data_IF_607157601506
#
_entry.id   IF_607157601506
#
_cell.length_a   1.000
_cell.length_b   1.000
_cell.length_c   1.000
_cell.angle_alpha   90.00
_cell.angle_beta   90.00
_cell.angle_gamma   90.00
#
_symmetry.space_group_name_H-M   'P 1'
#
loop_
_entity.id
_entity.type
_entity.pdbx_description
1 polymer ?
#
# COMPACT_ATOMS: atom_id res chain seq x y z
N UNK A 1 5.21 -11.89 18.03
CA UNK A 1 3.88 -10.78 18.79
C UNK A 1 3.88 -9.56 17.63
N UNK A 2 2.75 -9.48 17.32
CA UNK A 2 2.10 -8.27 17.12
C UNK A 2 1.22 -7.42 18.16
N UNK A 3 1.59 -5.96 18.39
CA UNK A 3 1.05 -5.54 19.56
C UNK A 3 0.16 -4.83 19.81
N UNK A 4 -1.19 -5.18 18.81
CA UNK A 4 -2.41 -4.53 18.50
C UNK A 4 -2.64 -3.54 19.95
N UNK A 5 -3.09 -2.13 19.53
CA UNK A 5 -3.51 -1.04 21.25
C UNK A 5 -2.30 -0.56 21.93
N UNK A 6 -0.99 -1.51 21.17
CA UNK A 6 -0.17 -0.51 21.60
C UNK A 6 0.60 0.83 21.41
N UNK A 7 1.25 1.84 22.00
CA UNK A 7 2.05 2.54 21.80
C UNK A 7 3.11 2.34 20.27
N UNK A 8 3.68 3.41 19.75
CA UNK A 8 5.31 2.88 18.81
C UNK A 8 6.38 2.21 19.25
N UNK A 9 6.91 1.55 18.55
CA UNK A 9 7.71 0.95 19.06
C UNK A 9 8.84 1.77 20.05
N UNK A 10 9.24 1.32 21.36
CA UNK A 10 9.99 2.12 22.69
C UNK A 10 11.22 1.31 23.01
N UNK A 11 11.40 0.30 22.25
CA UNK A 11 12.77 -0.32 22.06
C UNK A 11 12.53 -2.11 22.66
N UNK A 12 11.30 -2.23 23.38
CA UNK A 12 10.67 -3.61 23.87
C UNK A 12 10.97 -4.55 22.74
N UNK A 13 10.97 -4.35 21.72
CA UNK A 13 11.31 -5.02 20.08
C UNK A 13 12.98 -5.51 20.51
N UNK A 14 13.76 -4.69 20.68
CA UNK A 14 14.91 -4.99 21.16
C UNK A 14 15.37 -5.68 21.98
N UNK A 15 14.40 -5.84 23.32
CA UNK A 15 14.48 -6.78 24.61
C UNK A 15 14.07 -8.05 23.84
N UNK A 16 12.88 -7.71 23.23
CA UNK A 16 12.34 -9.33 23.23
C UNK A 16 12.24 -9.24 21.47
N UNK A 17 12.95 -10.40 20.96
CA UNK A 17 13.10 -10.18 19.39
C UNK A 17 11.58 -10.98 18.77
N UNK A 18 11.10 -11.72 19.38
CA UNK A 18 10.10 -12.55 19.29
C UNK A 18 8.34 -10.83 19.26
N UNK A 19 8.93 -9.66 19.29
CA UNK A 19 7.70 -9.13 19.44
C UNK A 19 8.26 -8.17 17.89
N UNK A 20 7.66 -8.50 17.21
CA UNK A 20 7.42 -7.84 15.45
C UNK A 20 6.59 -6.45 14.96
N UNK A 21 5.88 -6.31 15.23
CA UNK A 21 5.04 -4.50 15.47
C UNK A 21 4.04 -4.67 16.45
N UNK A 22 3.73 -3.02 16.39
CA UNK A 22 3.14 -2.26 17.18
C UNK A 22 2.06 -1.41 16.33
N UNK A 23 0.93 -1.02 17.09
CA UNK A 23 0.06 -0.75 16.15
C UNK A 23 0.72 1.12 16.17
N UNK A 24 -0.15 1.64 17.78
CA UNK A 24 0.50 2.96 17.68
C UNK A 24 0.48 3.64 16.12
N UNK A 25 -0.77 3.51 15.51
CA UNK A 25 -1.07 3.99 14.52
C UNK A 25 -2.83 4.19 14.53
N UNK A 26 -3.42 5.55 13.50
CA UNK A 26 -4.76 5.21 13.12
C UNK A 26 -4.93 3.86 11.90
N UNK A 27 -5.33 3.03 12.36
CA UNK A 27 -5.11 1.82 11.72
C UNK A 27 -6.65 1.77 10.90
N UNK A 28 -6.71 0.76 9.81
CA UNK A 28 -8.04 1.12 8.76
C UNK A 28 -9.02 0.31 9.07
N UNK A 29 -9.02 -0.45 10.78
CA UNK A 29 -9.97 -0.67 11.53
C UNK A 29 -10.71 0.88 11.40
N UNK A 30 -10.07 2.15 12.11
CA UNK A 30 -10.87 3.01 12.24
C UNK A 30 -12.19 3.80 11.16
N UNK A 31 -11.62 3.05 10.38
CA UNK A 31 -13.08 3.61 9.15
C UNK A 31 -14.63 2.77 9.00
N UNK A 32 -14.47 2.11 10.42
CA UNK A 32 -16.13 1.22 10.90
C UNK A 32 -16.08 2.85 11.71
N UNK A 33 -15.75 3.63 12.17
CA UNK A 33 -16.25 4.21 13.52
C UNK A 33 -16.46 5.97 13.15
N UNK A 34 -15.02 6.06 11.98
CA UNK A 34 -14.71 7.39 12.22
C UNK A 34 -14.50 7.81 10.45
N UNK A 35 -14.89 9.04 10.35
CA UNK A 35 -14.76 9.60 8.89
C UNK A 35 -13.41 10.54 8.52
N UNK A 36 -12.17 10.37 9.58
CA UNK A 36 -10.60 10.64 9.82
C UNK A 36 -10.35 10.46 7.93
N UNK A 37 -9.60 11.53 7.81
CA UNK A 37 -8.76 11.49 5.96
C UNK A 37 -7.89 10.43 6.31
N UNK A 38 -8.10 9.36 5.93
CA UNK A 38 -7.09 8.05 5.90
C UNK A 38 -5.82 8.43 4.83
N UNK A 39 -6.64 8.75 3.17
CA UNK A 39 -5.56 8.83 2.36
C UNK A 39 -4.37 10.19 2.63
N UNK A 40 -5.21 11.16 3.13
CA UNK A 40 -4.08 12.22 3.85
C UNK A 40 -3.12 11.69 5.01
N UNK A 41 -3.92 10.91 6.13
CA UNK A 41 -2.94 10.09 6.94
C UNK A 41 -1.75 9.16 6.40
N UNK A 42 -2.32 8.44 5.50
CA UNK A 42 -1.36 7.45 5.06
C UNK A 42 -0.43 8.10 3.90
N UNK A 43 -0.24 8.73 3.56
CA UNK A 43 0.49 9.65 3.05
C UNK A 43 1.95 10.54 4.00
N UNK A 44 1.23 10.17 5.25
CA UNK A 44 1.70 10.97 6.17
C UNK A 44 2.48 10.00 7.44
N UNK A 45 1.83 9.17 7.95
CA UNK A 45 1.89 8.29 8.78
C UNK A 45 3.53 7.75 8.72
N UNK A 46 4.11 7.24 7.06
CA UNK A 46 5.37 6.64 7.01
C UNK A 46 6.31 7.57 7.49
N UNK A 47 6.48 8.63 7.22
CA UNK A 47 7.57 9.57 7.64
C UNK A 47 7.32 9.67 9.01
N UNK A 48 6.68 9.71 10.08
CA UNK A 48 6.16 9.75 11.04
C UNK A 48 6.38 8.67 12.14
N UNK A 49 5.58 7.93 11.69
CA UNK A 49 5.33 6.81 12.74
C UNK A 49 6.14 5.53 12.81
N UNK A 50 6.39 5.33 11.13
CA UNK A 50 7.47 4.18 10.71
C UNK A 50 8.85 4.56 10.81
N UNK A 51 9.25 6.06 10.84
CA UNK A 51 10.47 6.49 11.56
C UNK A 51 10.76 5.38 13.26
N UNK A 52 9.79 4.75 13.78
CA UNK A 52 9.96 4.47 15.02
C UNK A 52 10.20 2.68 14.90
N UNK A 53 9.81 2.09 13.55
CA UNK A 53 9.62 0.64 13.28
C UNK A 53 8.59 0.31 12.92
N UNK A 54 8.66 -0.90 12.53
CA UNK A 54 7.19 -1.56 11.77
C UNK A 54 5.75 -0.93 12.25
N UNK A 55 4.35 -1.33 11.91
CA UNK A 55 3.30 -0.82 12.47
C UNK A 55 2.34 -1.83 11.76
N UNK A 56 1.12 -2.17 12.81
CA UNK A 56 0.15 -2.98 12.50
C UNK A 56 -0.73 -2.02 12.07
N UNK A 57 -1.57 -1.80 10.63
CA UNK A 57 -1.75 -0.88 10.01
C UNK A 57 -3.39 -1.65 9.27
N UNK A 58 -3.35 -2.97 9.00
CA UNK A 58 -4.16 -3.16 8.72
C UNK A 58 -4.80 -3.51 7.33
N UNK A 59 -3.90 -3.28 6.23
CA UNK A 59 -4.76 -2.56 5.17
C UNK A 59 -5.29 -3.50 4.36
N UNK A 60 -5.83 -3.34 3.05
CA UNK A 60 -6.45 -4.32 2.05
C UNK A 60 -7.77 -4.82 1.97
N UNK A 61 -8.65 -3.46 2.47
CA UNK A 61 -10.21 -3.87 2.32
C UNK A 61 -10.37 -3.76 0.78
N UNK A 62 -11.64 -4.50 0.16
CA UNK A 62 -11.66 -4.77 -0.96
C UNK A 62 -13.26 -4.25 -1.21
N UNK A 63 -13.32 -3.37 -0.32
CA UNK A 63 -14.72 -2.44 -0.26
C UNK A 63 -14.71 -1.17 -0.13
N UNK A 64 -14.08 -0.52 -1.06
CA UNK A 64 -13.41 0.80 -1.21
C UNK A 64 -14.48 2.19 -1.61
N UNK A 65 -14.62 3.35 -1.06
CA UNK A 65 -14.87 4.02 -1.33
C UNK A 65 -14.45 5.45 -1.86
N UNK A 66 -15.13 6.34 -2.22
CA UNK A 66 -14.55 7.65 -2.82
C UNK A 66 -14.93 8.72 -1.59
N UNK A 67 -14.02 9.78 -1.76
CA UNK A 67 -14.39 10.79 -0.42
C UNK A 67 -15.67 10.96 -0.27
N UNK A 68 -16.79 11.26 -1.54
CA UNK A 68 -17.71 11.60 -1.62
C UNK A 68 -18.89 10.48 -1.15
N UNK A 69 -18.70 9.27 -1.17
CA UNK A 69 -19.84 7.97 -1.40
C UNK A 69 -18.76 7.20 0.53
N UNK A 70 -17.98 7.98 1.40
CA UNK A 70 -17.33 7.16 2.06
C UNK A 70 -18.61 7.94 3.79
N UNK A 71 -18.99 6.51 4.39
CA UNK A 71 -19.75 6.61 5.59
C UNK A 71 -18.94 5.92 6.69
N UNK A 72 -18.70 5.65 7.32
CA UNK A 72 -18.63 4.80 8.80
C UNK A 72 -19.62 4.02 9.01
N UNK A 73 -19.51 2.77 8.63
CA UNK A 73 -20.60 1.05 8.68
C UNK A 73 -19.91 0.61 9.23
N UNK A 74 -20.24 -0.10 10.95
CA UNK A 74 -19.67 -1.41 11.26
C UNK A 74 -19.95 -2.08 10.71
N UNK A 75 -20.84 -2.63 10.23
CA UNK A 75 -21.21 -4.26 9.71
C UNK A 75 -20.81 -4.74 8.36
N UNK A 76 -20.81 -3.57 7.52
CA UNK A 76 -20.03 -3.72 6.28
C UNK A 76 -18.86 -2.72 5.96
N UNK A 77 -17.50 -2.18 6.86
CA UNK A 77 -16.95 -1.25 6.47
C UNK A 77 -16.52 -1.10 5.16
N UNK A 78 -15.76 0.03 4.51
CA UNK A 78 -15.17 0.24 3.46
C UNK A 78 -14.15 1.47 4.19
N UNK A 79 -13.05 1.17 3.01
CA UNK A 79 -11.95 1.99 3.11
C UNK A 79 -11.95 3.23 2.15
N UNK A 80 -11.69 4.21 2.58
CA UNK A 80 -11.07 5.47 2.10
C UNK A 80 -10.65 5.50 0.83
N UNK A 81 -10.47 6.37 -0.38
CA UNK A 81 -9.56 5.73 -1.23
C UNK A 81 -10.08 4.82 -2.21
N UNK A 82 -8.84 4.15 -3.40
CA UNK A 82 -9.17 3.45 -4.26
C UNK A 82 -8.84 1.88 -3.69
N UNK A 83 -9.35 0.91 -4.40
CA UNK A 83 -8.68 -0.22 -4.45
C UNK A 83 -6.96 -0.42 -4.42
N UNK A 84 -6.67 0.39 -5.42
CA UNK A 84 -5.07 0.40 -5.93
C UNK A 84 -4.11 1.51 -4.51
N UNK A 85 -4.77 1.98 -3.94
CA UNK A 85 -4.45 2.39 -2.81
C UNK A 85 -4.08 1.37 -1.45
N UNK A 86 -4.91 0.43 -1.64
CA UNK A 86 -5.35 -0.72 -0.44
C UNK A 86 -3.99 -1.88 -0.59
N UNK A 87 -3.93 -1.73 -1.96
CA UNK A 87 -2.84 -2.66 -2.80
C UNK A 87 -1.67 -2.07 -2.55
N UNK A 88 -1.14 -0.81 -2.89
CA UNK A 88 -0.04 -0.50 -2.48
C UNK A 88 0.53 -0.15 -1.35
N UNK A 89 -0.31 -0.02 -0.24
CA UNK A 89 -0.57 0.00 1.28
C UNK A 89 0.91 -0.86 1.92
N UNK A 90 -0.02 -2.25 1.04
CA UNK A 90 1.08 -3.67 1.38
C UNK A 90 2.65 -3.47 0.83
N UNK A 91 2.70 -2.54 -0.12
CA UNK A 91 4.47 -2.58 -0.70
C UNK A 91 4.81 -1.39 0.37
N UNK A 92 3.77 -0.26 0.67
CA UNK A 92 4.60 1.13 1.55
C UNK A 92 4.71 0.95 2.66
N UNK A 93 3.91 -0.16 3.35
CA UNK A 93 4.35 -0.13 4.85
C UNK A 93 4.89 -1.03 5.06
N UNK A 94 5.79 -1.08 6.48
CA UNK A 94 6.36 -1.89 6.81
C UNK A 94 6.04 -2.77 8.26
N UNK A 95 5.29 -4.19 8.20
CA UNK A 95 4.96 -4.69 8.75
C UNK A 95 5.25 -6.33 8.70
N UNK A 96 6.32 -7.01 9.27
CA UNK A 96 6.32 -8.43 9.46
C UNK A 96 5.52 -9.63 10.24
N UNK A 97 4.24 -8.94 10.31
CA UNK A 97 3.30 -9.62 10.52
C UNK A 97 2.19 -8.74 9.79
N UNK A 98 1.81 -8.65 8.07
CA UNK A 98 0.76 -8.22 7.86
C UNK A 98 -0.52 -8.67 8.02
N UNK A 99 -1.65 -8.14 8.59
CA UNK A 99 -2.52 -8.70 8.19
C UNK A 99 -3.62 -8.22 7.21
N UNK A 100 -4.90 -8.60 7.46
CA UNK A 100 -6.04 -8.68 5.78
C UNK A 100 -7.27 -8.49 6.85
N UNK A 101 -7.11 -7.57 5.88
CA UNK A 101 -8.89 -6.58 6.97
C UNK A 101 -9.90 -6.72 6.50
N UNK A 102 -10.31 -7.69 5.37
CA UNK A 102 -11.56 -8.15 4.72
C UNK A 102 -12.02 -9.11 4.99
N UNK A 103 -13.20 -9.76 4.49
CA UNK A 103 -13.38 -10.99 4.89
C UNK A 103 -13.18 -11.56 3.87
N UNK A 104 -12.98 -13.77 4.40
CA UNK A 104 -12.58 -14.26 2.93
C UNK A 104 -13.49 -14.12 1.51
N UNK A 105 -14.54 -13.93 1.96
CA UNK A 105 -15.65 -14.36 0.51
C UNK A 105 -15.26 -12.64 -0.54
N UNK A 106 -15.10 -11.60 0.43
CA UNK A 106 -14.19 -10.12 -0.38
C UNK A 106 -13.08 -10.88 -1.68
N UNK A 107 -12.15 -11.55 -0.65
CA UNK A 107 -10.73 -11.70 -1.13
C UNK A 107 -10.89 -12.77 -2.46
N UNK A 108 -12.01 -13.26 -1.86
CA UNK A 108 -12.13 -14.96 -3.15
C UNK A 108 -13.36 -14.12 -4.35
N UNK A 109 -13.78 -13.12 -4.22
CA UNK A 109 -14.34 -11.95 -5.36
C UNK A 109 -13.46 -10.95 -6.07
N UNK A 110 -12.11 -11.03 -5.67
CA UNK A 110 -11.56 -10.02 -6.00
C UNK A 110 -9.97 -10.92 -5.87
N UNK A 111 -10.08 -11.89 -6.63
CA UNK A 111 -8.62 -12.92 -6.80
C UNK A 111 -7.37 -12.23 -7.46
N UNK A 112 -7.51 -11.11 -7.99
CA UNK A 112 -6.12 -10.90 -8.77
C UNK A 112 -6.08 -9.77 -8.41
N UNK A 113 -6.14 -8.84 -7.12
CA UNK A 113 -5.95 -7.90 -5.97
C UNK A 113 -5.29 -9.18 -4.75
N UNK A 114 -6.09 -10.33 -4.70
CA UNK A 114 -5.44 -11.08 -3.62
C UNK A 114 -4.64 -12.12 -3.72
N UNK A 115 -4.46 -12.16 -5.08
CA UNK A 115 -2.84 -12.59 -5.71
C UNK A 115 -1.52 -11.87 -5.51
N UNK A 116 -2.29 -10.62 -5.25
CA UNK A 116 -0.92 -9.32 -5.18
C UNK A 116 -0.90 -9.64 -4.11
N UNK A 117 -1.49 -8.76 -3.49
CA UNK A 117 -1.18 -9.09 -1.67
C UNK A 117 -0.79 -10.51 -1.36
N UNK A 118 -1.02 -11.73 -1.44
CA UNK A 118 0.08 -12.70 -1.42
C UNK A 118 1.15 -13.24 -1.94
N UNK A 119 1.13 -12.06 -2.30
CA UNK A 119 2.94 -12.16 -3.24
C UNK A 119 3.98 -11.33 -2.88
N UNK A 120 3.44 -10.10 -2.29
CA UNK A 120 3.89 -9.37 -1.26
C UNK A 120 4.54 -9.91 0.10
N UNK A 121 5.91 -9.96 0.00
CA UNK A 121 6.63 -10.13 1.22
C UNK A 121 6.54 -9.20 2.61
N UNK A 122 6.50 -9.92 3.49
CA UNK A 122 5.84 -9.20 5.02
C UNK A 122 7.57 -8.55 5.14
N UNK A 123 8.79 -8.94 4.94
CA UNK A 123 9.97 -8.49 5.03
C UNK A 123 11.16 -8.33 4.04
N UNK A 124 11.69 -7.37 3.46
CA UNK A 124 12.66 -6.57 2.14
C UNK A 124 13.45 -6.72 2.58
N UNK A 125 14.44 -7.14 1.99
CA UNK A 125 15.64 -6.95 1.91
C UNK A 125 16.55 -5.82 1.40
N UNK A 126 15.74 -4.96 0.33
CA UNK A 126 16.10 -3.62 -0.12
C UNK A 126 15.39 -2.80 -0.10
N UNK A 127 15.25 -0.99 0.55
CA UNK A 127 14.51 -0.35 0.14
C UNK A 127 15.13 0.47 -0.35
N UNK A 128 14.47 1.29 -1.61
CA UNK A 128 14.88 2.50 -2.35
C UNK A 128 13.31 3.61 -2.73
N UNK A 129 13.69 4.85 -1.76
CA UNK A 129 12.80 5.95 -1.53
C UNK A 129 12.61 6.16 -3.08
N UNK A 130 11.44 6.49 -4.23
CA UNK A 130 11.43 7.14 -4.92
C UNK A 130 11.03 8.69 -4.72
N UNK A 131 9.89 8.93 -5.38
CA UNK A 131 8.95 10.26 -4.92
C UNK A 131 7.99 9.97 -3.61
N UNK A 132 8.70 11.27 -3.17
CA UNK A 132 7.70 12.06 -2.11
C UNK A 132 7.73 13.14 -1.50
N UNK A 133 6.85 13.57 -1.25
CA UNK A 133 6.39 14.91 -0.47
C UNK A 133 5.38 14.36 0.75
N UNK A 134 5.76 14.75 2.45
CA UNK A 134 4.98 14.93 3.33
C UNK A 134 3.25 14.82 3.42
N UNK A 135 2.54 14.38 3.39
CA UNK A 135 1.22 14.57 3.38
C UNK A 135 0.26 15.20 1.95
N UNK A 136 1.32 14.79 1.02
CA UNK A 136 0.53 14.62 -0.42
C UNK A 136 0.88 13.09 -1.27
N UNK A 137 1.68 12.49 -1.52
CA UNK A 137 2.23 11.45 -1.41
C UNK A 137 3.70 10.88 -1.89
N UNK A 138 3.51 9.44 -1.59
CA UNK A 138 4.99 8.63 -1.59
C UNK A 138 4.85 7.78 -2.41
N UNK A 139 6.22 7.47 -2.74
CA UNK A 139 6.26 5.85 -3.72
C UNK A 139 7.89 5.59 -3.17
N UNK A 140 7.76 4.13 -2.92
CA UNK A 140 8.59 3.26 -3.08
C UNK A 140 9.05 2.14 -3.71
N UNK A 141 10.33 1.85 -3.81
CA UNK A 141 10.73 0.41 -4.60
C UNK A 141 11.03 -0.79 -3.24
N UNK A 142 11.04 -2.01 -3.09
CA UNK A 142 11.48 -2.63 -1.85
C UNK A 142 11.59 -3.98 -2.86
N UNK A 143 12.78 -4.77 -2.41
CA UNK A 143 13.40 -6.00 -3.10
C UNK A 143 13.42 -6.80 -2.18
N UNK A 144 12.82 -8.59 -2.58
CA UNK A 144 12.54 -9.41 -2.01
C UNK A 144 13.55 -10.86 -2.99
N UNK A 145 15.02 -10.80 -2.51
CA UNK A 145 15.77 -12.01 -3.22
C UNK A 145 15.85 -11.11 -4.84
N UNK A 146 15.17 -12.23 -6.14
CA UNK A 146 15.08 -11.41 -7.35
C UNK A 146 14.23 -10.56 -7.63
N UNK A 147 12.89 -10.49 -6.88
CA UNK A 147 11.81 -9.87 -7.27
C UNK A 147 11.67 -8.03 -6.71
N UNK A 148 10.97 -7.63 -7.58
CA UNK A 148 10.70 -6.12 -6.84
C UNK A 148 9.47 -5.67 -6.75
N UNK A 149 9.29 -5.01 -5.70
CA UNK A 149 8.03 -4.40 -5.23
C UNK A 149 8.00 -2.63 -5.49
N UNK A 150 7.05 -2.21 -6.24
CA UNK A 150 6.80 -0.72 -6.27
C UNK A 150 5.03 -0.68 -5.17
N UNK A 151 5.39 0.57 -4.58
CA UNK A 151 4.04 1.18 -3.98
C UNK A 151 4.14 2.69 -4.09
N UNK A 152 3.26 3.38 -4.57
CA UNK A 152 2.94 4.69 -4.41
C UNK A 152 0.94 4.81 -4.22
N UNK A 153 0.98 5.72 -3.36
CA UNK A 153 -0.18 6.63 -2.60
C UNK A 153 0.07 7.92 -3.09
N UNK A 154 -1.00 8.24 -3.07
CA UNK A 154 -1.33 10.05 -3.44
C UNK A 154 -2.51 10.01 -2.00
N UNK A 155 -2.63 11.37 -1.50
CA UNK A 155 -3.74 12.26 -0.38
C UNK A 155 -5.38 12.45 -2.00
N UNK A 156 -5.74 12.92 -1.42
CA UNK A 156 -7.27 13.12 -2.47
C UNK A 156 -6.93 13.92 -3.15
N UNK A 157 -5.64 14.44 -3.65
CA UNK A 157 -5.25 15.52 -4.65
C UNK A 157 -5.20 14.33 -5.60
N UNK A 158 -5.49 14.24 -6.90
CA UNK A 158 -5.14 13.49 -8.56
C UNK A 158 -3.61 14.06 -8.96
N UNK A 159 -2.74 12.95 -9.67
CA UNK A 159 -1.67 13.08 -9.31
C UNK A 159 -1.12 12.08 -10.48
N UNK A 160 -0.19 12.20 -11.29
CA UNK A 160 0.69 11.68 -11.93
C UNK A 160 2.06 11.82 -11.08
N UNK A 161 2.30 10.14 -10.94
CA UNK A 161 4.02 10.26 -10.90
C UNK A 161 4.79 9.03 -11.53
N UNK A 162 6.33 9.79 -11.59
CA UNK A 162 7.07 8.93 -12.46
C UNK A 162 7.78 8.16 -11.87
N UNK A 163 7.82 6.73 -12.19
CA UNK A 163 8.76 5.65 -11.69
C UNK A 163 9.57 5.67 -12.45
N UNK A 164 11.02 5.99 -12.29
CA UNK A 164 12.54 5.66 -12.64
C UNK A 164 12.57 4.35 -12.81
N UNK A 165 13.23 2.93 -13.34
CA UNK A 165 13.32 2.07 -13.13
C UNK A 165 14.77 1.63 -12.76
N UNK A 166 15.78 2.81 -12.44
CA UNK A 166 16.75 3.09 -12.61
C UNK A 166 17.59 1.91 -11.18
N UNK A 167 16.60 1.34 -10.38
CA UNK A 167 17.02 0.61 -8.90
C UNK A 167 17.13 -0.66 -9.63
N UNK A 168 16.44 -1.32 -10.79
CA UNK A 168 16.58 -2.90 -11.28
C UNK A 168 18.37 -2.51 -11.38
N UNK A 169 18.83 -3.56 -11.72
CA UNK A 169 19.30 -4.38 -11.83
C UNK A 169 19.80 -4.40 -13.77
N UNK A 170 20.52 -4.82 -14.19
CA UNK A 170 21.04 -4.76 -15.74
C UNK A 170 20.09 -6.26 -16.28
N UNK A 171 18.95 -5.85 -16.90
CA UNK A 171 18.25 -7.32 -17.26
C UNK A 171 16.84 -6.76 -17.91
N UNK A 172 15.91 -7.29 -17.97
CA UNK A 172 14.59 -7.23 -18.47
C UNK A 172 13.61 -8.34 -17.79
N UNK A 173 12.83 -7.26 -17.24
CA UNK A 173 11.75 -7.79 -16.07
C UNK A 173 10.06 -7.62 -16.65
N UNK A 174 9.42 -8.49 -16.47
CA UNK A 174 7.94 -8.92 -16.77
C UNK A 174 7.50 -7.38 -15.28
N UNK A 175 6.98 -6.80 -15.19
CA UNK A 175 6.09 -6.31 -14.41
C UNK A 175 4.93 -6.29 -14.41
N UNK A 176 4.14 -6.86 -13.75
CA UNK A 176 2.72 -6.96 -13.34
C UNK A 176 2.39 -5.47 -12.20
N UNK A 177 1.04 -4.64 -13.06
CA UNK A 177 1.09 -3.12 -12.66
C UNK A 177 -0.24 -3.24 -12.42
N UNK A 178 -0.95 -2.45 -11.69
CA UNK A 178 -2.00 -2.54 -10.82
C UNK A 178 -2.30 -0.44 -10.65
N UNK A 179 -2.95 -0.16 -11.26
CA UNK A 179 -3.77 1.34 -11.22
C UNK A 179 -4.91 1.38 -11.34
N UNK A 180 -5.06 3.16 -10.87
CA UNK A 180 -6.36 3.18 -10.72
C UNK A 180 -7.22 2.89 -12.04
N UNK A 181 -8.52 2.53 -11.80
CA UNK A 181 -9.04 2.62 -13.18
C UNK A 181 -9.68 3.83 -14.00
N UNK A 182 -10.08 3.81 -15.20
CA UNK A 182 -10.76 5.16 -15.72
C UNK A 182 -12.16 6.10 -14.85
N UNK A 183 -12.59 5.08 -14.20
CA UNK A 183 -13.76 5.14 -13.03
C UNK A 183 -13.41 5.70 -11.81
N UNK A 184 -12.09 5.77 -11.06
CA UNK A 184 -11.66 5.61 -10.31
C UNK A 184 -12.18 6.42 -8.76
N UNK A 185 -12.56 7.55 -9.84
CA UNK A 185 -12.71 8.61 -9.20
C UNK A 185 -13.99 8.52 -8.41
N UNK A 186 -14.88 7.75 -9.25
CA UNK A 186 -16.31 8.11 -8.61
C UNK A 186 -16.80 6.57 -8.12
N UNK A 187 -16.19 5.26 -8.97
CA UNK A 187 -16.12 3.94 -7.78
C UNK A 187 -14.60 4.05 -7.79
N UNK A 188 -14.75 3.69 -6.56
CA UNK A 188 -13.23 3.35 -5.70
C UNK A 188 -12.58 1.99 -5.88
N UNK A 189 -13.32 1.20 -6.12
CA UNK A 189 -13.05 -0.06 -6.70
C UNK A 189 -12.71 -0.56 -7.69
N UNK A 190 -12.80 0.66 -9.18
CA UNK A 190 -12.55 0.51 -10.22
C UNK A 190 -11.06 0.26 -10.21
N UNK A 191 -10.08 -0.21 -11.27
CA UNK A 191 -8.70 -0.25 -11.62
C UNK A 191 -8.24 -1.26 -12.60
N UNK A 192 -6.96 -0.68 -13.16
CA UNK A 192 -6.33 -1.60 -14.20
C UNK A 192 -5.62 -2.58 -13.90
N UNK A 193 -5.34 -4.10 -14.24
CA UNK A 193 -4.35 -4.65 -14.59
C UNK A 193 -3.62 -4.60 -15.39
N UNK A 194 -2.37 -4.63 -15.92
CA UNK A 194 -1.92 -4.69 -17.09
C UNK A 194 -0.51 -5.48 -16.56
N UNK A 195 -0.08 -6.11 -18.02
CA UNK A 195 1.69 -6.52 -17.48
C UNK A 195 2.47 -5.84 -18.67
N UNK A 196 3.82 -5.34 -18.51
CA UNK A 196 4.81 -4.88 -19.39
C UNK A 196 6.06 -5.43 -18.82
N UNK A 197 7.22 -5.10 -20.31
CA UNK A 197 8.59 -5.43 -19.98
C UNK A 197 9.12 -3.80 -19.90
N UNK A 198 10.11 -4.15 -18.67
CA UNK A 198 10.83 -2.85 -17.89
C UNK A 198 12.29 -3.45 -18.08
N UNK A 199 13.15 -2.14 -18.56
CA UNK A 199 14.43 -2.16 -17.99
C UNK A 199 15.23 -0.99 -17.36
N UNK A 200 16.10 -1.47 -16.54
CA UNK A 200 16.90 0.05 -15.75
C UNK A 200 16.82 1.15 -16.24
N UNK A 201 16.48 1.36 -17.69
CA UNK A 201 16.51 2.98 -18.53
C UNK A 201 14.90 2.97 -18.79
N UNK A 202 14.16 2.43 -18.30
CA UNK A 202 12.78 3.35 -18.41
C UNK A 202 12.50 3.86 -17.15
N UNK A 203 12.00 5.17 -17.53
CA UNK A 203 11.33 6.07 -16.83
C UNK A 203 9.38 5.98 -17.22
N UNK A 204 8.84 5.90 -16.75
CA UNK A 204 7.28 5.48 -17.19
C UNK A 204 5.99 6.47 -15.89
N UNK A 205 5.11 7.05 -16.83
CA UNK A 205 4.38 7.78 -15.40
C UNK A 205 3.20 6.93 -15.76
N UNK A 206 2.58 7.51 -14.02
CA UNK A 206 1.16 6.52 -13.88
C UNK A 206 0.40 7.78 -13.27
N UNK A 207 -0.89 7.61 -13.72
CA UNK A 207 -1.91 8.46 -13.03
C UNK A 207 -2.65 8.61 -11.61
N UNK A 208 -2.69 8.50 -11.04
CA UNK A 208 -2.95 8.03 -9.35
C UNK A 208 -4.88 9.09 -9.28
N UNK A 209 -5.89 8.40 -9.24
CA UNK A 209 -6.79 8.78 -8.70
C UNK A 209 -6.85 9.64 -7.37
N UNK A 210 -7.95 10.60 -7.07
CA UNK A 210 -8.17 10.90 -5.86
C UNK A 210 -8.15 9.92 -4.56
N UNK A 211 -7.50 9.89 -3.64
CA UNK A 211 -6.72 8.94 -2.86
C UNK A 211 -6.54 7.75 -3.34
N UNK A 212 -6.35 7.38 -4.39
CA UNK A 212 -5.42 6.36 -5.52
C UNK A 212 -3.91 6.08 -5.20
N UNK A 213 -3.48 5.25 -5.98
CA UNK A 213 -2.40 4.68 -5.84
C UNK A 213 -1.81 3.39 -7.08
N UNK A 214 -0.46 2.99 -7.05
CA UNK A 214 -0.15 2.16 -7.97
C UNK A 214 0.27 1.05 -7.18
N UNK A 215 0.19 -0.16 -7.71
CA UNK A 215 1.00 -1.31 -6.95
C UNK A 215 1.83 -2.25 -8.64
N UNK A 216 3.28 -2.73 -7.85
CA UNK A 216 3.49 -3.79 -9.07
C UNK A 216 4.62 -4.45 -8.04
N UNK A 217 3.84 -5.77 -9.13
CA UNK A 217 5.09 -6.80 -9.01
C UNK A 217 6.25 -6.97 -10.27
N UNK A 218 7.42 -6.86 -10.39
CA UNK A 218 8.55 -6.69 -10.94
C UNK A 218 9.31 -7.73 -10.70
N UNK A 219 9.43 -8.97 -12.05
CA UNK A 219 10.16 -10.49 -11.98
C UNK A 219 11.35 -10.22 -12.98
N UNK A 220 12.32 -10.81 -12.65
CA UNK A 220 13.55 -10.96 -13.97
C UNK A 220 12.94 -12.48 -14.75
N UNK A 221 12.97 -11.62 -15.81
CA UNK A 221 12.37 -12.65 -17.30
C UNK A 221 13.87 -13.89 -17.53
#
# INVERSE_FOLDING_TARGET
LDLHGMFKPSGLNVCYPNVLSFEGVRGLENCKWHNYDMPAYDVTMPFIRMAAGPVDYTPGAMNNASRYVFRPVTQQPMSMGTRVHQLASYVVFDSPLQMLCDSPTFYERNVDCTRFIASVPTVFDEYVPLQSKVGKYLSVAKRKGDEWFVGALTNWDKRTITIDFSFLPAGTYKATVFTDGINADRNATDYRKTEITVTSDMVLKYDMASGGGVAMRIQKL
#
